data_IF_609412032298
#
_entry.id   IF_609412032298
#
_cell.length_a   1.000
_cell.length_b   1.000
_cell.length_c   1.000
_cell.angle_alpha   90.00
_cell.angle_beta   90.00
_cell.angle_gamma   90.00
#
_symmetry.space_group_name_H-M   'P 1'
#
loop_
_entity.id
_entity.type
_entity.pdbx_description
1 polymer ?
#
# COMPACT_ATOMS: atom_id res chain seq x y z
N UNK A 1 -36.22 8.98 -24.77
CA UNK A 1 -35.22 9.56 -24.40
C UNK A 1 -34.84 8.55 -23.12
N UNK A 2 -34.86 7.16 -22.92
CA UNK A 2 -34.58 6.54 -21.67
C UNK A 2 -33.14 5.75 -21.62
N UNK A 3 -32.46 5.61 -22.80
CA UNK A 3 -30.79 5.07 -22.40
C UNK A 3 -30.18 6.26 -22.25
N UNK A 4 -30.02 6.96 -22.64
CA UNK A 4 -28.98 7.98 -21.88
C UNK A 4 -29.14 8.77 -20.37
N UNK A 5 -30.76 8.61 -19.61
CA UNK A 5 -30.91 8.88 -18.57
C UNK A 5 -30.64 7.36 -17.53
N UNK A 6 -30.27 6.13 -18.03
CA UNK A 6 -30.03 5.14 -17.09
C UNK A 6 -28.39 5.07 -17.39
N UNK A 7 -27.85 5.24 -18.02
CA UNK A 7 -26.37 5.45 -18.19
C UNK A 7 -25.75 6.59 -17.43
N UNK A 8 -26.71 7.87 -17.41
CA UNK A 8 -25.85 8.41 -16.61
C UNK A 8 -26.07 7.89 -15.25
N UNK A 9 -27.87 7.61 -14.67
CA UNK A 9 -27.61 6.75 -13.09
C UNK A 9 -26.42 5.96 -13.09
N UNK A 10 -25.97 4.86 -14.07
CA UNK A 10 -25.31 3.62 -14.01
C UNK A 10 -23.79 4.31 -13.27
N UNK A 11 -23.42 6.04 -14.47
CA UNK A 11 -22.24 6.42 -14.31
C UNK A 11 -21.90 7.21 -12.89
N UNK A 12 -23.19 7.67 -12.01
CA UNK A 12 -23.23 8.02 -11.56
C UNK A 12 -22.87 7.19 -9.71
N UNK A 13 -24.00 5.56 -9.85
CA UNK A 13 -23.41 4.63 -9.06
C UNK A 13 -22.12 4.26 -9.03
N UNK A 14 -21.35 4.23 -9.95
CA UNK A 14 -19.82 3.52 -10.61
C UNK A 14 -19.02 5.14 -9.52
N UNK A 15 -19.10 6.11 -9.60
CA UNK A 15 -18.74 6.89 -9.21
C UNK A 15 -18.75 7.16 -7.31
N UNK A 16 -19.57 6.69 -6.76
CA UNK A 16 -19.98 7.09 -5.70
C UNK A 16 -19.12 5.52 -5.14
N UNK A 17 -19.19 4.35 -5.91
CA UNK A 17 -18.49 2.94 -5.57
C UNK A 17 -16.87 3.23 -5.58
N UNK A 18 -16.53 4.08 -6.65
CA UNK A 18 -15.01 4.26 -6.97
C UNK A 18 -14.34 5.47 -5.63
N UNK A 19 -15.30 6.41 -5.00
CA UNK A 19 -15.18 7.38 -3.80
C UNK A 19 -15.02 6.60 -2.79
N UNK A 20 -15.68 5.75 -2.51
CA UNK A 20 -15.94 4.44 -1.11
C UNK A 20 -14.71 3.51 -1.14
N UNK A 21 -14.41 3.21 -2.18
CA UNK A 21 -13.44 2.14 -2.54
C UNK A 21 -12.14 3.38 -2.01
N UNK A 22 -11.63 4.13 -3.03
CA UNK A 22 -10.52 4.66 -2.73
C UNK A 22 -10.41 5.49 -1.27
N UNK A 23 -11.47 5.82 -0.28
CA UNK A 23 -11.49 6.34 0.73
C UNK A 23 -10.80 5.30 1.80
N UNK A 24 -11.46 3.93 0.99
CA UNK A 24 -11.45 2.79 2.14
C UNK A 24 -9.61 1.97 1.73
N UNK A 25 -9.00 2.56 0.44
CA UNK A 25 -7.47 1.92 0.55
C UNK A 25 -6.94 3.33 1.06
N UNK A 26 -7.17 4.62 0.90
CA UNK A 26 -6.83 5.60 1.55
C UNK A 26 -6.66 5.38 2.88
N UNK A 27 -7.57 4.88 4.03
CA UNK A 27 -7.98 4.43 5.45
C UNK A 27 -7.06 3.36 5.47
N UNK A 28 -7.09 2.25 4.83
CA UNK A 28 -6.03 1.34 5.27
C UNK A 28 -4.88 1.21 4.95
N UNK A 29 -4.38 2.06 3.76
CA UNK A 29 -2.85 2.87 4.00
C UNK A 29 -2.30 3.51 5.08
N UNK A 30 -3.29 4.38 5.92
CA UNK A 30 -3.02 4.99 6.65
C UNK A 30 -2.72 4.51 7.90
N UNK A 31 -3.82 3.08 8.03
CA UNK A 31 -3.39 2.14 9.20
C UNK A 31 -2.22 1.17 8.85
N UNK A 32 -1.94 1.31 7.68
CA UNK A 32 -0.55 0.41 7.31
C UNK A 32 0.28 1.13 7.79
N UNK A 33 0.81 2.46 8.10
CA UNK A 33 2.26 3.08 8.31
C UNK A 33 2.31 3.54 9.79
N UNK A 34 1.13 3.74 10.18
CA UNK A 34 0.87 3.64 11.75
C UNK A 34 1.38 2.11 12.26
N UNK A 35 1.00 1.01 11.33
CA UNK A 35 0.87 -0.45 12.52
C UNK A 35 2.69 -1.28 12.15
N UNK A 36 3.34 -0.09 11.10
CA UNK A 36 3.94 -0.45 10.49
C UNK A 36 5.33 0.82 11.45
N UNK A 37 5.13 2.01 11.88
CA UNK A 37 5.55 2.70 12.83
C UNK A 37 5.59 2.35 14.25
N UNK A 38 4.30 1.60 14.85
CA UNK A 38 4.04 1.20 16.06
C UNK A 38 5.25 -0.14 15.92
N UNK A 39 5.44 -0.96 15.13
CA UNK A 39 6.11 -2.16 14.50
C UNK A 39 7.60 -1.59 15.11
N UNK A 40 7.89 -0.61 14.05
CA UNK A 40 9.13 -0.04 14.64
C UNK A 40 9.88 0.53 15.22
N UNK A 41 8.90 0.93 16.19
CA UNK A 41 8.81 1.54 17.94
C UNK A 41 8.85 0.60 18.74
N UNK A 42 8.08 -0.50 18.36
CA UNK A 42 8.69 -1.98 18.93
C UNK A 42 9.70 -2.58 19.04
N UNK A 43 9.67 -2.22 17.60
CA UNK A 43 11.16 -3.89 17.62
C UNK A 43 12.62 -3.36 17.20
N UNK A 44 12.71 -1.84 16.89
CA UNK A 44 13.92 -1.24 16.64
C UNK A 44 14.36 -1.57 15.16
N UNK A 45 13.58 -2.08 14.29
CA UNK A 45 14.09 -2.30 12.95
C UNK A 45 13.29 -0.98 12.69
N UNK A 46 14.33 0.01 12.09
CA UNK A 46 14.10 0.95 11.13
C UNK A 46 14.72 0.58 9.66
N UNK A 47 13.47 0.01 9.29
CA UNK A 47 14.02 -0.52 8.05
C UNK A 47 14.11 0.74 7.14
N UNK A 48 15.13 1.49 6.41
CA UNK A 48 16.01 1.75 5.75
C UNK A 48 15.98 1.36 4.25
N UNK A 49 15.47 2.93 3.61
CA UNK A 49 15.32 2.60 2.10
C UNK A 49 16.74 3.20 1.18
N UNK A 50 17.02 2.93 0.30
CA UNK A 50 18.34 3.82 -0.42
C UNK A 50 17.35 5.04 -1.50
N UNK A 51 17.67 5.88 -2.24
CA UNK A 51 17.08 6.75 -3.20
C UNK A 51 16.40 5.87 -4.26
N UNK A 52 16.66 4.81 -4.67
CA UNK A 52 16.20 4.11 -5.22
C UNK A 52 15.19 2.72 -4.73
N UNK A 53 14.25 2.71 -3.57
CA UNK A 53 13.00 2.06 -3.17
C UNK A 53 14.09 0.92 -2.88
N UNK A 54 15.11 0.70 -2.64
CA UNK A 54 15.49 -0.56 -2.07
C UNK A 54 16.12 -0.38 -0.62
N UNK A 55 15.46 -1.75 -0.13
CA UNK A 55 15.52 -2.31 1.31
C UNK A 55 17.04 -2.31 1.72
N UNK A 56 17.39 -1.42 2.97
CA UNK A 56 18.94 -1.61 3.59
C UNK A 56 18.62 -2.55 4.65
N UNK A 57 19.44 -3.19 4.82
CA UNK A 57 19.55 -4.12 5.68
C UNK A 57 21.07 -3.32 6.57
N UNK A 58 21.27 -2.45 7.42
CA UNK A 58 22.25 -2.22 8.51
C UNK A 58 23.34 -1.80 7.41
N UNK A 59 22.50 -0.66 6.16
CA UNK A 59 23.34 0.06 5.12
C UNK A 59 22.98 -0.90 4.27
N UNK A 60 23.22 -2.31 3.85
CA UNK A 60 23.81 -2.83 2.75
C UNK A 60 22.18 -3.16 2.01
N UNK A 61 22.73 -2.87 1.22
CA UNK A 61 21.21 -3.29 -0.26
C UNK A 61 21.34 -5.08 -0.71
N UNK A 62 22.24 -5.60 -0.43
CA UNK A 62 22.54 -7.22 -0.44
C UNK A 62 22.15 -8.09 0.19
N UNK A 63 22.19 -7.82 1.95
CA UNK A 63 21.56 -8.26 2.75
C UNK A 63 19.79 -8.57 2.78
N UNK A 64 19.42 -7.71 2.57
CA UNK A 64 17.83 -7.09 2.54
C UNK A 64 17.82 -8.48 1.11
N UNK A 65 18.11 -8.46 -0.21
CA UNK A 65 17.75 -9.39 -0.87
C UNK A 65 17.85 -10.34 -0.65
N UNK A 66 18.68 -11.23 0.15
CA UNK A 66 19.13 -12.32 0.46
C UNK A 66 17.84 -12.87 1.16
N UNK A 67 17.67 -11.79 2.00
CA UNK A 67 16.19 -12.12 2.96
C UNK A 67 14.94 -11.98 2.44
N UNK A 68 14.63 -11.22 1.09
CA UNK A 68 13.83 -11.63 0.19
C UNK A 68 13.39 -12.37 -0.48
N UNK A 69 14.59 -13.20 -0.97
CA UNK A 69 14.86 -14.20 -1.69
C UNK A 69 13.94 -15.77 -0.75
N UNK A 70 14.76 -15.65 0.55
CA UNK A 70 14.02 -16.93 1.61
C UNK A 70 12.67 -16.60 1.84
N UNK A 71 11.98 -15.43 1.50
CA UNK A 71 10.44 -15.38 1.85
C UNK A 71 9.53 -15.77 0.69
N UNK A 72 10.00 -15.44 -0.61
CA UNK A 72 9.16 -15.53 -2.09
C UNK A 72 9.51 -17.01 -2.28
N UNK A 73 10.71 -17.47 -2.22
CA UNK A 73 10.98 -18.95 -3.29
C UNK A 73 10.74 -20.02 -2.29
N UNK A 74 10.73 -20.01 -1.05
CA UNK A 74 10.38 -21.26 0.25
C UNK A 74 8.24 -20.92 -0.35
#
# INVERSE_FOLDING_TARGET
MTRFNQLGKLMVVMGILFVLGAGFAFYKIQEGYDSLQALSAAQNVVLKYNEQGQLLDRGKPEAAQKITRLLTED
#
